data_IF_552393775001
#
_entry.id   IF_552393775001
#
_cell.length_a   1.000
_cell.length_b   1.000
_cell.length_c   1.000
_cell.angle_alpha   90.00
_cell.angle_beta   90.00
_cell.angle_gamma   90.00
#
_symmetry.space_group_name_H-M   'P 1'
#
loop_
_entity.id
_entity.type
_entity.pdbx_description
1 polymer ?
#
# COMPACT_ATOMS: atom_id res chain seq x y z
N UNK A 1 -8.41 -32.08 -30.82
CA UNK A 1 -7.80 -32.61 -29.21
C UNK A 1 -7.67 -33.95 -29.05
N UNK A 2 -7.02 -34.11 -28.65
CA UNK A 2 -6.68 -35.70 -28.41
C UNK A 2 -6.45 -36.03 -26.93
N UNK A 3 -6.72 -36.69 -26.38
CA UNK A 3 -6.80 -36.97 -24.71
C UNK A 3 -6.42 -38.13 -24.67
N UNK A 4 -5.52 -38.44 -23.63
CA UNK A 4 -4.83 -39.95 -23.46
C UNK A 4 -5.35 -40.04 -22.19
N UNK A 5 -5.98 -41.15 -21.54
CA UNK A 5 -6.36 -41.44 -20.16
C UNK A 5 -5.27 -42.20 -19.58
N UNK A 6 -4.20 -41.96 -18.70
CA UNK A 6 -3.17 -42.85 -18.49
C UNK A 6 -3.81 -43.65 -17.15
N UNK A 7 -3.36 -44.82 -16.36
CA UNK A 7 -3.96 -45.47 -15.11
C UNK A 7 -4.02 -44.28 -13.71
N UNK A 8 -4.89 -45.11 -13.20
CA UNK A 8 -4.93 -44.16 -12.21
C UNK A 8 -3.25 -43.75 -11.32
N UNK A 9 -3.41 -42.28 -11.34
CA UNK A 9 -1.52 -41.33 -10.77
C UNK A 9 -1.27 -41.42 -11.86
N UNK A 10 -1.40 -41.25 -12.76
CA UNK A 10 -0.14 -40.92 -13.94
C UNK A 10 -1.31 -39.79 -14.96
N UNK A 11 0.31 -38.76 -15.41
CA UNK A 11 -0.09 -37.41 -15.99
C UNK A 11 -0.84 -37.51 -16.88
N UNK A 12 -2.23 -36.51 -17.15
CA UNK A 12 -3.07 -36.76 -17.95
C UNK A 12 -2.46 -36.03 -18.86
N UNK A 13 -1.97 -35.82 -20.36
CA UNK A 13 -1.64 -34.91 -21.11
C UNK A 13 -2.57 -34.76 -22.27
N UNK A 14 -2.62 -33.59 -22.61
CA UNK A 14 -3.66 -33.24 -23.81
C UNK A 14 -2.57 -33.15 -25.52
N UNK A 15 -2.54 -33.52 -26.07
CA UNK A 15 -1.97 -32.63 -27.43
C UNK A 15 -3.13 -31.72 -28.00
N UNK A 16 -1.92 -30.90 -28.56
CA UNK A 16 -2.92 -29.50 -29.14
C UNK A 16 -2.16 -29.35 -30.32
N UNK A 17 -2.46 -29.52 -31.51
CA UNK A 17 -1.27 -29.39 -33.16
C UNK A 17 -2.41 -28.30 -33.78
N UNK A 18 -1.79 -27.71 -34.33
CA UNK A 18 -2.42 -26.60 -35.64
C UNK A 18 -0.78 -26.98 -36.52
N UNK A 19 -1.19 -26.38 -37.87
CA UNK A 19 -0.24 -26.18 -39.01
C UNK A 19 1.06 -25.19 -38.31
N UNK A 20 0.50 -24.25 -37.79
CA UNK A 20 1.61 -23.01 -37.14
C UNK A 20 2.12 -23.49 -36.23
N UNK A 21 1.52 -24.14 -35.22
CA UNK A 21 2.43 -24.27 -33.59
C UNK A 21 3.17 -25.91 -33.97
N UNK A 22 2.94 -26.60 -34.77
CA UNK A 22 3.20 -27.69 -34.48
C UNK A 22 2.00 -28.67 -33.11
N UNK A 23 2.68 -30.02 -32.97
CA UNK A 23 1.91 -30.46 -32.14
C UNK A 23 2.73 -30.25 -30.63
N UNK A 24 1.74 -29.92 -29.74
CA UNK A 24 2.27 -29.47 -28.35
C UNK A 24 1.68 -29.90 -27.28
N UNK A 25 1.87 -30.76 -26.36
CA UNK A 25 1.63 -31.14 -24.82
C UNK A 25 1.43 -30.14 -23.44
N UNK A 26 -0.02 -30.56 -23.41
CA UNK A 26 -0.06 -29.58 -21.61
C UNK A 26 -0.52 -30.83 -20.82
N UNK A 27 0.16 -30.64 -20.23
CA UNK A 27 -0.58 -31.83 -18.70
C UNK A 27 -1.13 -31.15 -17.87
N UNK A 28 -2.55 -31.29 -18.10
CA UNK A 28 -4.00 -31.13 -17.37
C UNK A 28 -4.22 -31.57 -15.91
N UNK A 29 -3.01 -32.40 -15.31
CA UNK A 29 -2.56 -32.99 -14.16
C UNK A 29 -1.81 -31.63 -13.67
N UNK A 30 -1.05 -30.66 -14.18
CA UNK A 30 -0.47 -29.45 -13.78
C UNK A 30 -1.15 -28.59 -13.23
N UNK A 31 -0.58 -27.94 -12.53
CA UNK A 31 -1.70 -26.30 -12.41
C UNK A 31 -1.44 -25.32 -13.35
N UNK A 32 -0.44 -25.96 -14.32
CA UNK A 32 -0.43 -24.53 -15.92
C UNK A 32 -1.55 -25.17 -16.75
N UNK A 33 -2.01 -26.82 -16.81
CA UNK A 33 -3.14 -27.27 -17.68
C UNK A 33 -4.15 -27.26 -17.24
N UNK A 34 -4.09 -26.86 -15.89
CA UNK A 34 -5.75 -26.81 -15.27
C UNK A 34 -6.03 -25.43 -15.65
N UNK A 35 -4.92 -24.24 -15.35
CA UNK A 35 -5.34 -23.17 -15.52
C UNK A 35 -5.57 -22.50 -16.95
N UNK A 36 -5.15 -23.39 -17.82
CA UNK A 36 -5.67 -23.32 -19.63
C UNK A 36 -6.34 -23.93 -19.51
N UNK A 37 -7.37 -25.00 -19.26
CA UNK A 37 -8.57 -25.61 -19.51
C UNK A 37 -9.48 -24.76 -18.69
N UNK A 38 -9.18 -23.95 -17.48
CA UNK A 38 -10.03 -23.01 -17.28
C UNK A 38 -10.32 -21.84 -17.77
N UNK A 39 -9.36 -21.42 -18.30
CA UNK A 39 -9.53 -20.36 -19.36
C UNK A 39 -9.91 -20.91 -20.83
N UNK A 40 -10.68 -21.78 -21.11
CA UNK A 40 -11.02 -21.86 -22.36
C UNK A 40 -10.31 -22.71 -23.58
N UNK A 41 -9.23 -23.44 -22.95
CA UNK A 41 -7.80 -24.15 -23.81
C UNK A 41 -7.49 -23.11 -25.39
N UNK A 42 -8.06 -23.85 -25.93
CA UNK A 42 -7.44 -23.24 -27.29
C UNK A 42 -8.41 -22.41 -27.99
N UNK A 43 -9.67 -22.12 -27.77
CA UNK A 43 -10.57 -21.36 -28.21
C UNK A 43 -10.77 -19.88 -27.25
N UNK A 44 -10.15 -20.02 -26.22
CA UNK A 44 -9.95 -19.28 -24.86
C UNK A 44 -9.06 -18.00 -25.29
N UNK A 45 -8.71 -17.32 -23.95
CA UNK A 45 -8.15 -16.00 -23.87
C UNK A 45 -6.43 -16.49 -24.61
N UNK A 46 -5.89 -17.33 -24.22
CA UNK A 46 -4.53 -18.30 -24.67
C UNK A 46 -4.27 -18.47 -25.91
N UNK A 47 -5.28 -19.15 -26.13
CA UNK A 47 -5.13 -19.79 -27.65
C UNK A 47 -4.27 -21.38 -27.92
N UNK A 48 -3.65 -21.52 -28.78
CA UNK A 48 -3.09 -22.96 -28.79
C UNK A 48 -1.64 -22.91 -27.81
N UNK A 49 -1.58 -23.72 -27.26
CA UNK A 49 0.01 -23.98 -27.31
C UNK A 49 1.34 -23.35 -28.39
N UNK A 50 2.41 -23.06 -28.16
CA UNK A 50 3.00 -22.75 -29.06
C UNK A 50 4.62 -23.29 -28.29
N UNK A 51 4.66 -23.83 -27.38
CA UNK A 51 5.89 -24.48 -26.88
C UNK A 51 5.63 -25.09 -25.72
N UNK A 52 6.00 -26.51 -25.51
CA UNK A 52 6.01 -27.42 -24.51
C UNK A 52 6.26 -26.63 -22.95
N UNK A 53 5.98 -27.30 -21.78
CA UNK A 53 5.91 -26.83 -20.92
C UNK A 53 7.62 -26.75 -20.05
N UNK A 54 8.26 -25.87 -19.93
CA UNK A 54 9.64 -25.76 -19.42
C UNK A 54 9.52 -25.52 -17.81
N UNK A 55 10.09 -26.62 -17.19
CA UNK A 55 10.94 -26.05 -16.07
C UNK A 55 11.40 -24.78 -15.48
N UNK A 56 11.43 -24.20 -14.78
CA UNK A 56 12.38 -22.81 -14.16
C UNK A 56 12.75 -23.44 -12.75
N UNK A 57 13.30 -21.92 -11.88
CA UNK A 57 13.65 -22.29 -10.44
C UNK A 57 12.60 -22.44 -9.50
N UNK A 58 13.11 -23.50 -8.83
CA UNK A 58 12.60 -23.94 -8.15
C UNK A 58 11.27 -25.22 -8.50
N UNK A 59 10.43 -25.28 -7.89
CA UNK A 59 9.45 -26.27 -8.52
C UNK A 59 8.68 -25.42 -9.83
N UNK A 60 8.94 -24.07 -9.93
CA UNK A 60 8.41 -23.63 -10.56
C UNK A 60 8.31 -24.15 -12.02
N UNK A 61 7.09 -23.47 -13.19
CA UNK A 61 7.23 -23.83 -14.25
C UNK A 61 6.46 -22.90 -15.03
N UNK A 62 6.83 -23.16 -16.71
CA UNK A 62 6.09 -22.12 -17.17
C UNK A 62 5.78 -22.53 -18.98
N UNK A 63 4.61 -22.18 -19.48
CA UNK A 63 4.26 -22.54 -20.77
C UNK A 63 3.66 -21.49 -21.78
N UNK A 64 4.08 -21.35 -23.00
CA UNK A 64 3.80 -20.52 -23.85
C UNK A 64 2.76 -20.57 -24.83
N UNK A 65 1.69 -19.53 -24.63
CA UNK A 65 0.23 -20.35 -25.64
C UNK A 65 0.37 -19.10 -26.72
N UNK A 66 0.17 -19.08 -27.82
CA UNK A 66 -0.46 -17.80 -28.94
C UNK A 66 -0.66 -16.27 -28.37
N UNK A 67 -1.74 -16.15 -27.45
CA UNK A 67 -1.75 -15.19 -26.58
C UNK A 67 -1.14 -14.84 -25.53
N UNK A 68 -0.67 -15.32 -24.67
CA UNK A 68 0.01 -15.65 -23.24
C UNK A 68 0.60 -16.56 -23.22
N UNK A 69 1.29 -16.66 -21.88
CA UNK A 69 2.20 -17.40 -20.85
C UNK A 69 1.30 -17.63 -19.53
N UNK A 70 1.30 -18.71 -19.77
CA UNK A 70 1.16 -19.55 -17.91
C UNK A 70 2.82 -19.70 -17.14
N UNK A 71 2.25 -19.31 -16.05
CA UNK A 71 3.73 -19.82 -15.25
C UNK A 71 3.07 -19.91 -13.64
N UNK A 72 3.73 -20.68 -13.45
CA UNK A 72 3.82 -21.53 -12.18
C UNK A 72 4.92 -21.26 -11.32
N UNK A 73 4.61 -20.97 -9.79
CA UNK A 73 4.96 -21.08 -8.63
C UNK A 73 4.31 -21.83 -7.64
N UNK A 74 5.26 -22.43 -6.39
CA UNK A 74 4.68 -23.30 -5.19
C UNK A 74 3.96 -22.11 -4.37
N UNK A 75 4.11 -20.61 -4.69
CA UNK A 75 4.13 -19.75 -3.54
C UNK A 75 2.32 -19.24 -4.22
N UNK A 76 2.13 -19.28 -5.39
CA UNK A 76 1.14 -18.91 -6.11
C UNK A 76 0.40 -19.58 -6.81
N UNK A 77 0.41 -20.11 -7.14
CA UNK A 77 0.28 -21.47 -8.51
C UNK A 77 0.43 -21.08 -9.67
N UNK A 78 -0.45 -21.08 -10.81
CA UNK A 78 -0.44 -20.95 -12.14
C UNK A 78 -1.20 -19.64 -12.66
N UNK A 79 -0.54 -18.54 -13.01
CA UNK A 79 -0.70 -17.02 -12.83
C UNK A 79 -0.48 -16.70 -14.94
N UNK A 80 -1.58 -16.11 -15.33
CA UNK A 80 -1.27 -15.58 -16.49
C UNK A 80 -0.68 -14.64 -16.90
N UNK A 81 0.18 -14.64 -18.15
CA UNK A 81 0.88 -12.89 -18.61
C UNK A 81 0.93 -12.82 -19.58
N UNK A 82 0.19 -11.76 -19.97
CA UNK A 82 -0.78 -11.14 -21.26
C UNK A 82 -0.50 -10.28 -22.17
N UNK A 83 -0.21 -9.98 -23.06
CA UNK A 83 0.10 -8.55 -23.93
C UNK A 83 1.21 -7.95 -24.02
N UNK A 84 1.35 -6.38 -23.82
CA UNK A 84 2.42 -5.77 -23.12
C UNK A 84 3.11 -6.50 -21.57
N UNK A 85 2.69 -6.85 -20.96
CA UNK A 85 3.08 -7.24 -19.39
C UNK A 85 3.90 -8.48 -20.08
N UNK A 86 3.68 -9.17 -21.12
CA UNK A 86 4.06 -10.86 -21.05
C UNK A 86 5.65 -10.24 -22.26
N UNK A 87 5.51 -9.15 -22.95
CA UNK A 87 6.73 -8.60 -23.51
C UNK A 87 7.79 -7.64 -22.73
N UNK A 88 7.14 -6.92 -21.90
CA UNK A 88 8.03 -6.50 -20.68
C UNK A 88 8.58 -7.40 -19.71
N UNK A 89 7.99 -8.39 -19.54
CA UNK A 89 8.28 -9.47 -18.42
C UNK A 89 9.56 -10.27 -19.48
N UNK A 90 9.49 -10.70 -20.40
CA UNK A 90 10.34 -11.54 -20.97
C UNK A 90 11.64 -10.65 -21.64
N UNK A 91 11.34 -9.11 -21.49
CA UNK A 91 12.38 -8.62 -22.13
C UNK A 91 13.55 -8.47 -20.71
N UNK A 92 12.78 -8.60 -19.83
CA UNK A 92 13.44 -8.21 -18.31
C UNK A 92 14.33 -10.05 -17.85
N UNK A 93 13.88 -10.89 -18.82
CA UNK A 93 14.38 -12.08 -18.49
C UNK A 93 13.32 -13.22 -17.80
N UNK A 94 12.26 -12.50 -17.40
CA UNK A 94 11.01 -13.74 -17.11
C UNK A 94 11.21 -14.21 -16.11
N UNK A 95 11.51 -15.30 -15.79
CA UNK A 95 11.26 -16.15 -14.82
C UNK A 95 12.67 -16.02 -13.63
N UNK A 96 13.58 -15.62 -14.44
CA UNK A 96 15.22 -15.94 -13.97
C UNK A 96 15.77 -14.18 -13.87
N UNK A 97 14.84 -13.30 -14.35
CA UNK A 97 14.98 -12.12 -13.90
C UNK A 97 14.92 -11.11 -13.08
N UNK A 98 14.60 -10.31 -12.31
CA UNK A 98 14.37 -9.27 -11.35
C UNK A 98 12.98 -9.42 -10.69
N UNK A 99 12.01 -9.62 -11.81
CA UNK A 99 10.93 -10.13 -11.48
C UNK A 99 10.30 -10.98 -10.99
N UNK A 100 10.97 -12.45 -11.45
CA UNK A 100 10.48 -13.66 -11.17
C UNK A 100 9.07 -14.09 -11.29
N UNK A 101 8.57 -14.83 -10.55
CA UNK A 101 6.98 -15.60 -11.54
C UNK A 101 5.89 -14.92 -10.83
N UNK A 102 5.07 -14.14 -11.46
CA UNK A 102 3.70 -13.55 -11.39
C UNK A 102 2.96 -14.39 -9.98
N UNK A 103 2.72 -13.04 -8.72
CA UNK A 103 2.14 -13.23 -7.82
C UNK A 103 0.31 -13.58 -7.99
N UNK A 104 0.08 -13.18 -9.37
CA UNK A 104 -1.42 -12.93 -9.38
C UNK A 104 -1.70 -12.32 -11.43
N UNK A 105 -2.64 -12.39 -11.55
CA UNK A 105 -2.98 -12.61 -13.06
C UNK A 105 -3.41 -11.22 -13.09
N UNK A 106 -2.66 -10.30 -14.60
CA UNK A 106 -2.84 -9.26 -15.02
C UNK A 106 -4.60 -8.53 -14.56
N UNK A 107 -4.39 -7.57 -13.82
CA UNK A 107 -5.68 -6.71 -14.29
C UNK A 107 -5.79 -5.33 -14.78
N UNK A 108 -7.06 -5.01 -15.53
CA UNK A 108 -6.79 -3.57 -15.89
C UNK A 108 -8.03 -2.46 -15.46
N UNK A 109 -7.43 -1.20 -15.37
CA UNK A 109 -8.34 -0.30 -14.82
C UNK A 109 -7.47 1.09 -15.40
N UNK A 110 -8.34 1.65 -15.70
CA UNK A 110 -8.10 3.20 -16.39
C UNK A 110 -7.17 3.27 -17.71
N UNK A 111 -7.36 1.97 -18.24
CA UNK A 111 -6.55 2.01 -19.45
C UNK A 111 -5.22 1.62 -19.04
N UNK A 112 -4.60 0.86 -17.46
CA UNK A 112 -3.40 0.63 -17.76
C UNK A 112 -3.83 -0.66 -17.26
N UNK A 113 -2.72 -2.11 -17.80
CA UNK A 113 -3.04 -3.40 -17.00
C UNK A 113 -1.69 -3.27 -16.33
N UNK A 114 -2.24 -3.71 -15.21
CA UNK A 114 -1.14 -4.30 -13.97
C UNK A 114 -0.93 -5.19 -13.49
N UNK A 115 0.63 -5.98 -13.24
CA UNK A 115 0.44 -7.56 -12.02
C UNK A 115 2.30 -7.28 -11.72
N UNK A 116 1.41 -7.96 -10.46
CA UNK A 116 2.62 -8.16 -9.18
C UNK A 116 3.14 -9.32 -9.00
N UNK A 117 4.34 -9.39 -9.23
CA UNK A 117 6.01 -10.01 -9.34
C UNK A 117 6.45 -10.50 -8.23
N UNK A 118 7.13 -11.37 -7.89
CA UNK A 118 7.58 -11.83 -6.58
C UNK A 118 8.96 -10.47 -6.03
N UNK A 119 9.41 -9.93 -7.28
CA UNK A 119 10.44 -8.81 -7.03
C UNK A 119 10.10 -7.46 -7.66
N UNK A 120 8.92 -7.56 -8.04
CA UNK A 120 8.33 -6.19 -8.21
C UNK A 120 7.06 -6.08 -9.23
N UNK A 121 6.31 -4.94 -9.50
CA UNK A 121 5.25 -4.72 -10.30
C UNK A 121 5.90 -4.19 -11.76
N UNK A 122 4.62 -4.58 -12.92
CA UNK A 122 4.84 -4.45 -13.85
C UNK A 122 3.26 -3.28 -14.12
N UNK A 123 3.55 -2.22 -15.28
CA UNK A 123 2.64 -1.21 -15.28
C UNK A 123 2.42 -1.17 -17.10
N UNK A 124 1.53 -1.95 -17.58
CA UNK A 124 1.70 -1.80 -19.45
C UNK A 124 0.32 -0.95 -19.61
N UNK A 125 0.78 -0.02 -20.47
CA UNK A 125 0.36 1.15 -20.99
C UNK A 125 0.26 1.26 -22.40
N UNK A 126 -0.39 2.23 -23.17
CA UNK A 126 0.29 2.32 -25.01
C UNK A 126 1.72 1.86 -25.28
N UNK A 127 2.19 2.63 -24.40
CA UNK A 127 4.04 3.25 -24.82
C UNK A 127 4.65 1.41 -24.52
N UNK A 128 4.20 0.59 -23.61
CA UNK A 128 5.19 -0.88 -22.99
C UNK A 128 4.59 -0.75 -22.18
N UNK A 129 5.23 -1.78 -21.07
CA UNK A 129 5.44 -1.79 -19.64
C UNK A 129 6.28 -1.73 -18.61
N UNK A 130 6.46 -0.54 -18.06
CA UNK A 130 7.06 0.15 -16.88
C UNK A 130 7.12 -1.05 -15.34
N UNK A 131 8.62 -1.06 -15.33
CA UNK A 131 9.24 -1.76 -14.21
C UNK A 131 9.06 -0.59 -12.75
N UNK A 132 8.71 -2.05 -11.93
CA UNK A 132 8.23 -0.92 -10.30
C UNK A 132 8.78 -1.89 -9.37
N UNK A 133 9.94 -1.46 -8.93
CA UNK A 133 10.82 -2.42 -7.97
C UNK A 133 10.41 -2.99 -6.60
N UNK A 134 10.39 -4.33 -6.26
CA UNK A 134 10.02 -4.46 -4.79
C UNK A 134 10.20 -3.56 -3.05
N UNK A 135 9.18 -2.51 -2.89
CA UNK A 135 9.39 -2.00 -1.88
C UNK A 135 7.91 -1.87 -0.85
N UNK A 136 7.45 -1.23 0.02
CA UNK A 136 6.50 -0.86 0.68
C UNK A 136 4.89 -1.06 0.13
N UNK A 137 5.29 -0.29 -1.03
CA UNK A 137 4.46 0.01 -2.09
C UNK A 137 3.40 -0.82 -3.02
N UNK A 138 4.66 -2.33 -2.85
CA UNK A 138 4.72 -3.22 -3.63
C UNK A 138 3.89 -4.03 -2.89
N UNK A 139 3.93 -3.99 -1.32
CA UNK A 139 3.40 -5.43 -0.72
C UNK A 139 1.94 -5.08 -0.51
N UNK A 140 1.37 -3.57 -0.79
CA UNK A 140 -0.20 -3.08 -1.07
C UNK A 140 -0.81 -4.49 -2.24
N UNK A 141 0.19 -4.47 -3.39
CA UNK A 141 -0.28 -4.94 -3.84
C UNK A 141 -0.34 -6.64 -4.36
N UNK A 142 0.87 -6.90 -3.17
CA UNK A 142 0.92 -8.37 -3.18
C UNK A 142 0.36 -9.17 -2.43
N UNK A 143 -0.95 -8.21 -1.60
CA UNK A 143 -1.61 -8.62 -0.38
C UNK A 143 -0.67 -9.09 0.99
N UNK A 144 0.81 -8.19 1.17
CA UNK A 144 1.56 -8.33 2.00
C UNK A 144 1.51 -7.54 2.87
N UNK A 145 0.56 -6.55 3.32
CA UNK A 145 0.23 -6.11 4.43
C UNK A 145 -0.78 -6.34 5.56
N UNK A 146 -0.63 -6.33 6.51
CA UNK A 146 -1.58 -6.91 7.53
C UNK A 146 -2.91 -5.69 7.66
N UNK A 147 -2.31 -4.92 7.49
CA UNK A 147 -3.46 -3.87 7.73
C UNK A 147 -4.41 -3.34 6.69
N UNK A 148 -5.59 -3.28 6.70
CA UNK A 148 -6.90 -2.89 5.49
C UNK A 148 -6.53 -1.73 4.79
N UNK A 149 -6.43 -1.50 3.60
CA UNK A 149 -6.67 -0.02 3.21
C UNK A 149 -7.64 0.28 1.82
N UNK A 150 -8.37 -0.23 2.17
CA UNK A 150 -9.75 -0.18 1.39
C UNK A 150 -9.44 0.57 -0.08
N UNK A 151 -10.18 1.08 -0.71
CA UNK A 151 -10.11 1.81 -1.95
C UNK A 151 -9.16 2.73 -2.10
N UNK A 152 -8.40 3.36 -0.94
CA UNK A 152 -8.05 4.41 -0.85
C UNK A 152 -6.99 4.73 -2.06
N UNK A 153 -6.80 5.83 -3.27
CA UNK A 153 -5.83 6.03 -3.89
C UNK A 153 -4.41 6.29 -3.52
N UNK A 154 -4.09 6.97 -2.42
CA UNK A 154 -3.04 7.03 -1.91
C UNK A 154 -2.68 6.42 -0.46
N UNK A 155 -1.64 6.05 -0.16
CA UNK A 155 -1.40 5.09 1.20
C UNK A 155 -0.13 5.41 1.30
N UNK A 156 0.20 6.20 2.84
CA UNK A 156 1.80 6.43 3.24
C UNK A 156 1.93 5.63 4.38
N UNK A 157 2.75 5.04 4.52
CA UNK A 157 3.22 4.34 5.82
C UNK A 157 4.35 5.52 6.68
N UNK A 158 4.17 5.06 7.98
CA UNK A 158 5.30 6.08 8.91
C UNK A 158 5.86 4.48 9.47
N UNK A 159 7.06 3.96 9.70
CA UNK A 159 7.30 2.93 9.46
C UNK A 159 8.91 2.99 10.45
N UNK A 160 8.71 2.24 11.73
CA UNK A 160 10.04 2.18 12.63
C UNK A 160 10.20 1.07 11.93
N UNK A 161 11.58 0.79 12.23
CA UNK A 161 12.46 -0.86 11.99
C UNK A 161 12.32 -1.80 13.39
N UNK A 162 12.26 -1.16 14.31
CA UNK A 162 12.06 -1.66 15.80
C UNK A 162 11.07 -0.95 16.69
N UNK A 163 10.51 -1.28 17.68
CA UNK A 163 10.02 -0.87 18.85
C UNK A 163 10.99 -0.05 19.80
N UNK A 164 10.44 0.90 20.53
CA UNK A 164 11.16 1.42 21.38
C UNK A 164 12.22 2.68 20.85
N UNK A 165 11.99 2.85 19.77
CA UNK A 165 12.51 4.12 18.84
C UNK A 165 11.36 5.48 18.21
N UNK A 166 11.80 6.56 18.56
CA UNK A 166 11.44 7.50 17.45
C UNK A 166 11.44 7.69 16.22
N UNK A 167 12.67 7.53 15.74
CA UNK A 167 12.97 7.20 13.96
C UNK A 167 11.88 6.13 13.26
N UNK A 168 11.92 6.98 12.33
CA UNK A 168 10.92 6.41 11.22
C UNK A 168 11.17 6.73 9.79
N UNK A 169 10.62 5.94 8.87
CA UNK A 169 10.83 6.20 7.60
C UNK A 169 8.91 6.79 6.98
N UNK A 170 9.34 7.45 6.07
CA UNK A 170 7.41 7.68 5.81
C UNK A 170 7.79 7.75 4.28
N UNK A 171 6.95 6.79 3.59
CA UNK A 171 7.00 6.36 2.40
C UNK A 171 6.01 6.73 1.77
N UNK A 172 5.69 7.26 0.42
CA UNK A 172 4.32 7.88 -0.01
C UNK A 172 4.05 6.65 -0.91
N UNK A 173 2.55 6.04 -1.24
CA UNK A 173 2.51 5.50 -2.60
C UNK A 173 1.22 5.61 -2.96
N UNK A 174 1.07 5.67 -4.13
CA UNK A 174 0.32 6.48 -5.22
C UNK A 174 -0.74 5.15 -5.99
N UNK A 175 -1.73 4.77 -6.13
CA UNK A 175 -2.57 3.73 -7.04
C UNK A 175 -2.37 4.07 -8.09
N UNK A 176 -1.46 3.03 -8.91
CA UNK A 176 -1.88 3.04 -10.57
C UNK A 176 -2.52 1.65 -10.91
N UNK A 177 -3.68 2.21 -11.92
CA UNK A 177 -4.32 0.50 -12.27
C UNK A 177 -4.86 -0.27 -11.22
N UNK A 178 -4.76 -0.85 -10.75
CA UNK A 178 -4.99 -2.03 -9.54
C UNK A 178 -3.93 -2.43 -8.40
N UNK A 179 -2.16 -1.71 -8.68
CA UNK A 179 -1.38 -1.92 -7.73
C UNK A 179 -0.97 -0.13 -7.24
N UNK A 180 -0.19 -0.63 -6.51
CA UNK A 180 0.47 0.91 -5.82
C UNK A 180 2.03 1.06 -6.08
N UNK A 181 2.25 1.98 -6.37
CA UNK A 181 3.95 2.35 -6.72
C UNK A 181 4.40 3.83 -5.77
N UNK A 182 5.58 3.76 -5.49
CA UNK A 182 6.08 4.53 -4.81
C UNK A 182 6.18 6.05 -5.40
N UNK A 183 5.63 7.13 -4.70
CA UNK A 183 5.89 9.00 -5.33
C UNK A 183 6.90 8.98 -4.84
N UNK A 184 7.30 9.26 -3.74
CA UNK A 184 8.60 9.65 -2.87
C UNK A 184 8.23 9.24 -1.32
N UNK A 185 9.73 8.93 -0.79
CA UNK A 185 9.67 8.48 0.86
C UNK A 185 10.99 9.79 1.14
N UNK A 186 10.98 9.56 2.48
CA UNK A 186 11.66 10.31 3.21
C UNK A 186 11.86 9.57 4.29
N UNK A 187 13.48 9.29 4.92
CA UNK A 187 14.09 8.47 6.21
C UNK A 187 14.05 9.46 7.59
N UNK A 188 13.87 10.80 7.66
CA UNK A 188 13.83 11.62 8.42
C UNK A 188 13.01 11.83 9.06
N UNK A 189 11.36 11.12 9.28
CA UNK A 189 10.46 11.16 9.65
C UNK A 189 10.60 10.70 11.17
N UNK A 190 10.02 11.14 12.19
CA UNK A 190 9.79 11.17 13.54
C UNK A 190 8.26 10.86 14.02
N UNK A 191 8.51 10.09 14.90
CA UNK A 191 6.99 9.63 15.54
C UNK A 191 7.65 9.91 17.22
N UNK A 192 6.31 9.40 17.89
CA UNK A 192 6.39 9.54 19.30
C UNK A 192 7.87 9.26 20.14
N UNK A 193 7.96 10.04 21.03
CA UNK A 193 9.18 9.67 21.66
C UNK A 193 9.42 8.04 21.99
N UNK A 194 8.02 7.37 22.42
CA UNK A 194 8.55 6.25 23.21
C UNK A 194 8.74 5.17 21.73
N UNK A 195 8.15 5.53 20.66
CA UNK A 195 7.83 5.03 19.23
C UNK A 195 6.18 4.41 19.44
N UNK A 196 5.98 2.83 18.44
CA UNK A 196 4.65 2.73 18.43
C UNK A 196 3.96 1.63 19.37
N UNK A 197 3.00 2.33 19.61
CA UNK A 197 2.58 0.56 20.39
C UNK A 197 2.55 -0.07 19.78
N UNK A 198 1.91 -1.21 20.42
CA UNK A 198 2.03 -2.60 19.97
C UNK A 198 0.24 -2.41 19.35
N UNK A 199 0.28 -3.51 18.45
CA UNK A 199 -1.17 -3.55 17.38
C UNK A 199 -2.50 -3.61 18.93
N UNK A 200 -3.66 -2.85 18.44
CA UNK A 200 -4.80 -2.96 19.35
C UNK A 200 -4.49 -2.26 20.58
N UNK A 201 -3.37 -2.27 21.40
CA UNK A 201 -3.19 -1.52 22.38
C UNK A 201 -3.19 0.72 22.03
N UNK A 202 -4.04 0.68 23.29
CA UNK A 202 -4.74 2.25 22.66
C UNK A 202 -3.12 3.01 23.13
N UNK A 203 -2.97 4.02 22.38
CA UNK A 203 -1.25 4.99 22.80
C UNK A 203 -1.86 5.70 23.93
N UNK A 204 -2.84 6.07 24.15
CA UNK A 204 -2.97 6.56 25.77
C UNK A 204 -3.11 8.27 25.39
N UNK A 205 -2.96 9.05 27.21
CA UNK A 205 -2.90 10.15 26.83
C UNK A 205 -1.29 10.57 26.24
N UNK A 206 -1.41 11.64 25.64
CA UNK A 206 -0.33 12.04 24.85
C UNK A 206 0.83 12.60 25.62
N UNK A 207 0.56 12.39 26.65
CA UNK A 207 1.71 12.76 28.12
C UNK A 207 2.69 11.32 28.15
N UNK A 208 1.99 10.23 27.28
CA UNK A 208 2.77 8.77 27.41
C UNK A 208 3.62 8.26 26.18
N UNK A 209 3.97 9.57 25.60
CA UNK A 209 4.59 9.76 24.12
C UNK A 209 4.86 8.71 22.79
N UNK A 210 3.98 7.99 22.56
CA UNK A 210 3.55 7.03 21.98
C UNK A 210 2.44 7.03 20.93
N UNK A 211 3.07 6.58 20.01
CA UNK A 211 2.07 6.74 18.41
C UNK A 211 1.39 5.62 18.73
N UNK A 212 0.41 5.92 18.07
CA UNK A 212 -0.64 4.44 17.42
C UNK A 212 -0.08 3.84 16.64
N UNK A 213 -0.24 2.32 16.39
CA UNK A 213 -0.14 1.60 15.33
C UNK A 213 -1.49 0.82 14.36
N UNK A 214 -1.35 0.93 13.26
CA UNK A 214 -2.93 0.73 12.85
C UNK A 214 -2.69 1.97 11.10
N UNK A 215 -3.83 1.35 10.65
CA UNK A 215 -4.19 1.90 9.55
C UNK A 215 -5.63 2.99 9.64
N UNK A 216 -5.35 4.36 9.39
CA UNK A 216 -6.18 5.44 9.75
C UNK A 216 -6.76 6.23 8.18
N UNK A 217 -7.57 6.92 8.30
CA UNK A 217 -7.62 7.60 7.05
C UNK A 217 -7.22 9.24 7.71
N UNK A 218 -7.32 10.05 6.57
CA UNK A 218 -6.89 11.58 6.95
C UNK A 218 -8.71 12.55 6.54
N UNK A 219 -8.78 13.43 6.93
CA UNK A 219 -9.93 14.19 6.76
C UNK A 219 -9.73 15.30 6.86
N UNK A 220 -9.20 16.34 7.41
CA UNK A 220 -8.81 17.58 7.68
C UNK A 220 -7.07 18.02 7.32
N UNK A 221 -7.10 19.11 7.20
CA UNK A 221 -5.48 19.69 7.50
C UNK A 221 -5.75 21.22 8.10
N UNK A 222 -5.32 21.78 8.42
CA UNK A 222 -5.11 23.16 8.97
C UNK A 222 -3.35 23.47 8.94
N UNK A 223 -3.06 24.98 9.42
CA UNK A 223 -1.71 25.67 9.58
C UNK A 223 -2.32 26.73 8.91
N UNK A 224 -0.91 27.40 8.56
CA UNK A 224 -0.73 29.16 8.05
C UNK A 224 -1.89 29.65 7.72
N UNK A 225 -2.45 28.10 6.33
CA UNK A 225 -2.82 28.64 5.42
C UNK A 225 -3.11 27.78 4.12
N UNK A 226 -3.73 27.72 3.47
CA UNK A 226 -4.10 26.14 2.16
C UNK A 226 -3.00 26.05 1.60
N UNK A 227 -2.19 25.09 1.47
CA UNK A 227 -0.78 25.05 0.02
C UNK A 227 -1.65 24.60 -1.06
N UNK A 228 -2.84 24.17 -0.93
CA UNK A 228 -3.55 23.62 -2.22
C UNK A 228 -3.80 22.23 -2.16
N UNK A 229 -4.16 21.55 -0.85
CA UNK A 229 -5.35 20.53 -0.57
C UNK A 229 -6.20 20.55 -1.14
N UNK A 230 -7.29 19.26 -1.37
CA UNK A 230 -8.02 19.16 -1.65
C UNK A 230 -8.93 18.33 0.00
N UNK A 231 -8.41 18.65 0.75
CA UNK A 231 -8.85 18.26 1.96
C UNK A 231 -9.53 19.44 2.64
N UNK A 232 -10.40 19.13 3.38
CA UNK A 232 -10.87 20.91 4.03
C UNK A 232 -9.92 21.09 5.18
N UNK A 233 -9.76 22.48 4.76
CA UNK A 233 -8.53 23.19 5.05
C UNK A 233 -8.94 24.39 6.35
N UNK A 234 -8.17 24.39 7.65
CA UNK A 234 -8.44 24.95 8.57
C UNK A 234 -7.26 25.83 8.92
N UNK A 235 -7.63 27.24 8.86
CA UNK A 235 -6.64 28.55 8.64
C UNK A 235 -6.49 28.87 10.60
N UNK A 236 -5.71 28.09 11.11
CA UNK A 236 -5.18 28.47 12.82
C UNK A 236 -5.72 29.80 13.09
N UNK A 237 -6.47 30.40 13.94
CA UNK A 237 -5.95 31.57 14.63
C UNK A 237 -5.73 31.56 16.57
N UNK A 238 -6.05 32.45 16.61
CA UNK A 238 -5.96 32.12 18.20
C UNK A 238 -6.47 31.50 19.19
N UNK A 239 -7.91 31.26 18.78
CA UNK A 239 -8.65 30.65 19.90
C UNK A 239 -8.49 28.96 19.05
N UNK A 240 -8.13 28.78 18.26
CA UNK A 240 -8.16 27.35 17.63
C UNK A 240 -7.37 26.54 19.02
N UNK A 241 -7.89 25.01 19.11
CA UNK A 241 -7.98 24.47 20.24
C UNK A 241 -8.17 22.76 19.65
N UNK A 242 -7.32 21.89 20.29
CA UNK A 242 -7.95 20.52 19.93
C UNK A 242 -8.02 19.60 21.06
N UNK A 243 -9.50 19.26 21.62
CA UNK A 243 -9.78 18.73 23.00
C UNK A 243 -9.07 17.23 23.27
N UNK A 244 -7.80 17.68 24.60
CA UNK A 244 -7.80 16.11 25.14
C UNK A 244 -8.65 15.82 26.67
N UNK A 245 -9.34 16.98 26.83
CA UNK A 245 -10.18 16.79 27.99
C UNK A 245 -11.25 15.45 27.95
N UNK A 246 -11.72 14.67 28.63
CA UNK A 246 -12.49 14.03 28.88
C UNK A 246 -14.07 14.82 28.24
N UNK A 247 -14.40 13.67 27.72
CA UNK A 247 -15.94 14.65 27.55
C UNK A 247 -16.35 14.87 26.43
N UNK A 248 -17.66 15.37 25.81
CA UNK A 248 -18.05 15.25 24.72
C UNK A 248 -17.47 15.83 23.96
N UNK A 249 -16.55 16.69 24.18
CA UNK A 249 -15.69 17.31 23.44
C UNK A 249 -14.57 16.32 22.41
N UNK A 250 -13.97 15.47 23.24
CA UNK A 250 -13.03 14.66 23.47
C UNK A 250 -12.35 14.50 22.32
N UNK A 251 -10.89 14.61 21.82
CA UNK A 251 -10.48 14.36 20.34
C UNK A 251 -11.13 15.11 19.56
N UNK A 252 -11.89 16.01 19.29
CA UNK A 252 -12.13 17.07 18.97
C UNK A 252 -11.24 18.80 18.55
N UNK A 253 -11.43 19.34 17.29
CA UNK A 253 -11.42 20.67 17.19
C UNK A 253 -12.75 21.16 18.30
N UNK A 254 -11.78 22.63 18.64
CA UNK A 254 -12.67 23.70 18.62
C UNK A 254 -12.06 25.01 18.44
N UNK A 255 -12.89 26.17 19.07
CA UNK A 255 -12.46 27.44 19.48
C UNK A 255 -12.58 27.76 20.73
N UNK A 256 -11.82 28.13 21.32
CA UNK A 256 -11.73 28.57 23.18
C UNK A 256 -12.58 29.58 22.92
N UNK A 257 -13.37 30.27 24.19
CA UNK A 257 -13.76 31.72 24.46
C UNK A 257 -12.69 32.72 24.73
N UNK A 258 -11.88 32.61 24.67
CA UNK A 258 -10.52 33.58 25.06
C UNK A 258 -9.12 33.08 24.20
N UNK A 259 -8.65 33.97 23.56
CA UNK A 259 -6.90 33.42 23.02
C UNK A 259 -5.88 32.87 24.37
N UNK A 260 -6.28 33.50 25.18
CA UNK A 260 -5.43 33.11 26.85
C UNK A 260 -5.94 31.82 26.93
N UNK A 261 -7.00 31.49 26.34
CA UNK A 261 -7.85 29.96 27.52
C UNK A 261 -6.60 28.94 27.07
N UNK A 262 -6.13 28.31 28.24
CA UNK A 262 -5.45 27.05 28.28
C UNK A 262 -6.07 26.42 29.35
N UNK A 263 -6.17 24.67 28.57
CA UNK A 263 -6.69 23.97 29.82
C UNK A 263 -6.12 22.45 29.66
N UNK A 264 -5.37 22.00 30.32
CA UNK A 264 -4.57 20.87 29.98
C UNK A 264 -5.83 19.92 30.34
N UNK A 265 -5.91 18.37 29.08
CA UNK A 265 -4.63 18.29 28.11
C UNK A 265 -4.79 18.91 26.78
N UNK A 266 -5.77 19.81 26.71
CA UNK A 266 -6.12 20.51 25.47
C UNK A 266 -5.00 21.32 24.41
N UNK A 267 -4.73 20.46 23.68
CA UNK A 267 -3.72 21.22 22.62
C UNK A 267 -4.17 22.82 21.78
N UNK A 268 -3.05 23.58 22.14
CA UNK A 268 -3.19 24.69 21.77
C UNK A 268 -2.53 25.22 20.50
N UNK A 269 -3.60 24.37 19.16
CA UNK A 269 -2.64 24.03 17.96
C UNK A 269 -1.68 25.81 17.68
N UNK A 270 -2.36 26.71 17.48
CA UNK A 270 -2.22 28.59 17.13
C UNK A 270 -0.79 28.53 17.78
N UNK A 271 -0.94 28.53 19.19
CA UNK A 271 0.77 28.53 19.77
C UNK A 271 1.65 28.07 19.42
N UNK A 272 1.39 26.15 18.98
CA UNK A 272 2.20 25.39 18.67
C UNK A 272 2.90 25.99 17.14
N UNK A 273 1.56 26.08 16.17
CA UNK A 273 1.86 26.69 14.97
C UNK A 273 3.24 28.27 14.98
N UNK A 274 2.81 28.98 16.16
CA UNK A 274 3.29 30.29 16.17
C UNK A 274 4.86 30.09 16.85
N UNK A 275 5.07 29.39 17.68
CA UNK A 275 6.47 28.98 18.12
C UNK A 275 7.44 28.46 16.98
N UNK A 276 8.75 28.97 17.59
CA UNK A 276 10.27 28.75 16.50
C UNK A 276 10.33 27.70 16.11
N UNK A 277 9.80 26.27 16.46
CA UNK A 277 9.68 25.59 16.02
C UNK A 277 8.76 24.94 14.54
N UNK A 278 7.70 25.85 14.82
CA UNK A 278 6.75 25.79 13.57
C UNK A 278 6.22 24.68 13.14
N UNK A 279 5.74 23.62 14.25
CA UNK A 279 5.44 22.39 14.10
C UNK A 279 4.08 22.10 13.36
N UNK A 280 2.98 23.10 14.00
CA UNK A 280 1.73 23.36 12.61
C UNK A 280 1.59 23.90 11.96
N UNK A 281 2.72 24.68 11.59
CA UNK A 281 2.72 25.54 10.35
C UNK A 281 2.04 24.94 9.13
N UNK A 282 1.96 23.17 8.62
CA UNK A 282 1.06 22.75 8.31
C UNK A 282 0.97 21.41 8.75
N UNK A 283 -0.28 20.86 8.74
CA UNK A 283 -0.55 19.39 9.47
C UNK A 283 -1.99 18.99 8.85
N UNK A 284 -1.84 17.56 9.47
CA UNK A 284 -3.45 17.06 8.74
C UNK A 284 -3.54 15.84 9.78
N UNK A 285 -5.05 15.89 10.22
CA UNK A 285 -5.29 15.45 11.01
C UNK A 285 -5.30 13.96 10.77
N UNK A 286 -4.62 12.59 11.42
CA UNK A 286 -4.72 11.42 11.28
C UNK A 286 -6.10 11.04 12.52
N UNK A 287 -7.11 9.85 11.43
CA UNK A 287 -8.39 9.98 12.57
C UNK A 287 -8.34 8.27 12.81
N UNK A 288 -7.47 8.88 13.82
CA UNK A 288 -6.78 8.08 15.07
C UNK A 288 -8.21 8.07 16.57
N UNK A 289 -8.78 6.98 16.95
CA UNK A 289 -9.94 6.91 17.71
C UNK A 289 -11.16 7.99 17.70
N UNK A 290 -11.35 8.24 16.03
CA UNK A 290 -12.17 9.15 15.31
C UNK A 290 -12.23 8.47 13.89
N UNK A 291 -12.68 7.74 13.65
CA UNK A 291 -12.61 6.38 12.64
C UNK A 291 -14.14 6.87 12.26
N UNK A 292 -14.40 6.74 10.59
CA UNK A 292 -15.32 6.46 10.10
C UNK A 292 -16.59 5.42 10.65
N UNK A 293 -17.62 5.70 11.34
CA UNK A 293 -18.11 4.77 12.02
C UNK A 293 -18.07 4.33 13.36
N UNK A 294 -16.98 4.87 14.28
CA UNK A 294 -16.40 4.47 15.26
C UNK A 294 -16.36 5.93 16.37
N UNK A 295 -17.04 5.44 17.48
CA UNK A 295 -17.25 5.76 18.62
C UNK A 295 -15.99 6.35 19.51
N UNK A 296 -15.62 7.41 19.77
CA UNK A 296 -14.30 7.87 20.17
C UNK A 296 -14.67 7.56 21.75
N UNK A 297 -13.10 7.08 22.05
CA UNK A 297 -12.80 6.34 22.94
C UNK A 297 -12.41 6.77 24.10
N UNK A 298 -12.59 7.48 25.09
CA UNK A 298 -12.03 8.41 26.04
C UNK A 298 -10.73 7.79 26.95
N UNK A 299 -9.84 8.47 27.08
CA UNK A 299 -8.46 7.92 27.03
C UNK A 299 -7.49 7.04 26.21
N UNK A 300 -7.92 6.75 25.07
CA UNK A 300 -7.64 5.95 23.94
C UNK A 300 -6.25 6.79 23.84
N UNK A 301 -6.25 8.22 23.91
CA UNK A 301 -5.61 8.61 22.84
C UNK A 301 -6.45 10.12 21.87
N UNK A 302 -5.44 11.43 22.01
CA UNK A 302 -6.36 12.34 20.93
C UNK A 302 -5.21 13.11 20.23
N UNK A 303 -5.67 13.77 19.59
CA UNK A 303 -4.70 15.04 18.50
C UNK A 303 -3.23 14.40 18.35
N UNK A 304 -3.55 12.93 17.10
CA UNK A 304 -2.65 12.44 16.47
C UNK A 304 -2.30 13.10 15.22
N UNK A 305 -1.44 13.43 14.49
CA UNK A 305 -1.60 14.63 13.47
C UNK A 305 -0.13 14.24 12.96
N UNK A 306 -0.09 14.55 11.30
CA UNK A 306 0.67 14.47 10.72
C UNK A 306 1.38 16.24 10.41
N UNK A 307 2.63 16.14 11.09
CA UNK A 307 2.94 17.69 10.76
C UNK A 307 4.62 18.18 10.82
N UNK A 308 5.06 19.23 10.58
CA UNK A 308 6.28 19.52 10.60
C UNK A 308 7.13 19.41 11.66
N UNK A 309 8.57 19.81 11.42
CA UNK A 309 10.40 19.99 12.28
C UNK A 309 9.91 18.44 12.81
N UNK A 310 10.63 17.80 11.96
CA UNK A 310 11.08 16.35 12.29
C UNK A 310 11.80 15.65 13.47
N UNK A 311 11.36 16.15 15.12
CA UNK A 311 12.28 15.80 15.74
C UNK A 311 10.62 15.00 16.83
N UNK A 312 11.25 14.37 17.83
CA UNK A 312 10.88 13.06 18.51
C UNK A 312 9.28 13.73 19.15
N UNK A 313 8.13 12.99 19.00
CA UNK A 313 6.59 13.77 19.20
C UNK A 313 6.00 13.23 20.55
N UNK A 314 5.06 13.60 20.59
CA UNK A 314 4.14 12.93 21.59
C UNK A 314 2.75 11.90 21.33
N UNK A 315 3.33 11.77 20.09
CA UNK A 315 2.24 11.15 19.61
C UNK A 315 2.08 11.29 17.86
N UNK A 316 2.39 12.25 16.94
CA UNK A 316 1.78 12.29 15.61
C UNK A 316 3.31 12.00 15.19
N UNK A 317 3.44 12.12 13.56
CA UNK A 317 4.17 11.50 12.72
C UNK A 317 4.31 13.43 12.69
N UNK A 318 6.06 13.44 12.63
CA UNK A 318 6.74 14.80 12.08
C UNK A 318 7.51 14.44 11.21
N UNK A 319 7.75 15.38 9.62
CA UNK A 319 8.34 15.46 8.76
C UNK A 319 8.99 16.82 8.46
N UNK A 320 9.88 16.82 7.61
CA UNK A 320 10.02 18.59 7.22
C UNK A 320 8.75 19.20 6.51
N UNK A 321 8.99 20.25 6.85
CA UNK A 321 7.57 21.43 6.44
C UNK A 321 7.27 21.16 4.97
N UNK A 322 8.64 20.62 4.23
CA UNK A 322 8.98 20.93 2.91
C UNK A 322 7.58 19.40 1.95
N UNK A 323 7.66 18.27 3.30
CA UNK A 323 7.26 16.98 2.75
C UNK A 323 5.80 17.14 3.21
N UNK A 324 5.68 17.90 4.66
CA UNK A 324 4.08 17.76 4.90
C UNK A 324 3.64 18.58 3.95
N UNK A 325 3.77 19.65 3.02
CA UNK A 325 3.67 20.05 1.90
C UNK A 325 3.39 19.57 0.78
N UNK A 326 4.43 18.38 0.55
CA UNK A 326 4.40 17.99 -0.66
C UNK A 326 3.03 17.16 -0.16
N UNK A 327 3.05 16.35 0.89
CA UNK A 327 1.63 15.70 1.14
C UNK A 327 0.51 16.37 0.97
N UNK A 328 0.28 17.20 1.36
CA UNK A 328 -0.81 18.29 1.37
C UNK A 328 -1.42 18.29 -0.15
N UNK A 329 -0.57 18.69 -0.64
CA UNK A 329 -0.76 19.43 -2.30
C UNK A 329 -1.40 18.29 -2.86
N UNK A 330 -1.35 16.68 -2.28
CA UNK A 330 -2.00 15.18 -3.46
C UNK A 330 -2.81 15.20 -2.39
N UNK A 331 -3.18 15.24 -1.25
CA UNK A 331 -3.94 14.61 -0.47
C UNK A 331 -5.26 14.99 -0.90
N UNK A 332 -5.76 13.81 -0.49
CA UNK A 332 -7.42 13.42 -1.14
C UNK A 332 -8.13 13.03 0.44
N UNK A 333 -9.85 13.36 0.65
CA UNK A 333 -10.47 12.70 1.50
C UNK A 333 -10.33 11.58 1.50
N UNK A 334 -9.91 10.43 2.96
CA UNK A 334 -10.20 9.14 2.48
C UNK A 334 -8.88 8.65 2.17
N UNK A 335 -7.48 8.86 1.74
CA UNK A 335 -6.48 9.03 2.19
C UNK A 335 -6.25 8.23 3.12
N UNK A 336 -5.23 7.21 3.42
CA UNK A 336 -4.85 6.59 4.71
C UNK A 336 -3.77 6.49 4.92
N UNK A 337 -2.99 6.39 5.99
CA UNK A 337 -1.84 5.90 6.48
C UNK A 337 -1.52 5.09 7.60
N UNK A 338 -0.97 4.04 7.31
CA UNK A 338 -0.46 3.03 7.64
C UNK A 338 0.72 3.51 8.62
N UNK A 339 0.68 3.42 10.00
CA UNK A 339 2.18 4.09 11.06
C UNK A 339 2.03 2.67 12.19
N UNK A 340 3.43 1.91 12.10
CA UNK A 340 3.87 1.08 12.88
C UNK A 340 4.93 0.43 12.65
N UNK A 341 5.41 -0.43 13.69
CA UNK A 341 6.71 -0.97 13.47
C UNK A 341 6.63 -2.19 12.46
N UNK A 342 7.37 -2.29 11.48
CA UNK A 342 7.46 -2.74 10.40
C UNK A 342 7.16 -4.46 10.61
N UNK A 343 7.71 -5.33 10.95
CA UNK A 343 7.24 -6.59 11.04
C UNK A 343 5.84 -6.67 11.32
N UNK A 344 4.82 -5.76 12.20
CA UNK A 344 3.44 -5.57 12.07
C UNK A 344 2.61 -4.86 11.22
N UNK A 345 3.50 -4.10 10.07
CA UNK A 345 2.68 -3.57 9.04
C UNK A 345 3.04 -4.85 7.88
N UNK A 346 3.95 -5.39 7.56
CA UNK A 346 4.08 -6.55 6.92
C UNK A 346 3.94 -7.93 7.10
N UNK A 347 3.69 -8.80 6.69
CA UNK A 347 3.78 -10.13 7.04
C UNK A 347 5.13 -10.54 6.04
N UNK A 348 5.64 -11.55 6.46
CA UNK A 348 6.92 -12.27 5.88
C UNK A 348 6.84 -12.84 4.64
#
# INVERSE_FOLDING_TARGET
>A
MRTYRPARGSKRVAIYWTAKTGARAVELTHAIGRKYRGAGSEVGKLGYPVADMKRGPGTGAIQAFQKGQVAYSAATGAQTITGRLLAGWKERGGRTGKLGYPLQWGKTRDGKTTQVFQGGSLVAGRAGASFHPKNECWALGAGKTRYRHGYANRISFAIAEKYGTYKADFVNCRRVGTIYVQSWETATATVGLKGFRKPGVPSGHTAHRWSPQGSYTVTEAFGEGNPGTALSYRQLNPRSRWSGTPGSSYNTYYEAASPFFERWPDENLWQIMRAPTGDYRQGVVINYNRGPGQRIRQGAGFAIFLHANPVATFGCIALELKNVTRYLKTAQPGDRIIMGVRRDIFKA
#
